data_IF_923175005469
#
_entry.id   IF_923175005469
#
_cell.length_a   1.000
_cell.length_b   1.000
_cell.length_c   1.000
_cell.angle_alpha   90.00
_cell.angle_beta   90.00
_cell.angle_gamma   90.00
#
_symmetry.space_group_name_H-M   'P 1'
#
loop_
_entity.id
_entity.type
_entity.pdbx_description
1 polymer ?
#
# COMPACT_ATOMS: atom_id res chain seq x y z
N UNK A 1 51.78 14.71 -20.97
CA UNK A 1 50.81 15.29 -21.91
C UNK A 1 50.53 14.36 -22.57
N UNK A 2 51.62 12.81 -23.18
CA UNK A 2 51.21 11.89 -23.43
C UNK A 2 50.29 10.80 -23.23
N UNK A 3 50.36 10.80 -21.82
CA UNK A 3 49.22 9.98 -20.18
C UNK A 3 48.16 10.86 -20.55
N UNK A 4 48.31 12.18 -20.84
CA UNK A 4 46.90 12.89 -20.61
C UNK A 4 45.97 12.54 -21.90
N UNK A 5 46.69 13.22 -23.41
CA UNK A 5 46.01 12.43 -24.05
C UNK A 5 45.55 11.03 -24.72
N UNK A 6 46.18 10.06 -23.74
CA UNK A 6 45.60 8.48 -24.12
C UNK A 6 44.26 8.04 -23.05
N UNK A 7 44.43 9.11 -22.03
CA UNK A 7 43.55 9.13 -20.71
C UNK A 7 41.85 10.04 -21.68
N UNK A 8 42.07 10.40 -22.75
CA UNK A 8 40.88 12.15 -22.67
C UNK A 8 40.71 10.67 -23.93
N UNK A 9 41.44 10.32 -25.05
CA UNK A 9 40.75 9.51 -26.26
C UNK A 9 40.22 8.46 -25.44
N UNK A 10 40.37 7.54 -24.19
CA UNK A 10 39.65 6.36 -24.01
C UNK A 10 38.68 7.00 -23.14
N UNK A 11 38.48 8.33 -22.54
CA UNK A 11 37.38 8.74 -22.26
C UNK A 11 36.27 8.95 -23.23
N UNK A 12 36.68 9.27 -24.21
CA UNK A 12 35.68 10.03 -25.40
C UNK A 12 34.80 8.62 -26.42
N UNK A 13 36.10 7.66 -26.32
CA UNK A 13 35.94 6.13 -26.54
C UNK A 13 34.54 5.81 -25.70
N UNK A 14 34.63 5.61 -24.33
CA UNK A 14 33.78 4.95 -23.53
C UNK A 14 32.50 5.83 -22.91
N UNK A 15 32.57 7.08 -23.50
CA UNK A 15 31.50 7.93 -23.58
C UNK A 15 30.56 8.21 -24.44
N UNK A 16 31.23 7.58 -25.88
CA UNK A 16 30.46 7.57 -27.33
C UNK A 16 29.71 5.95 -27.12
N UNK A 17 30.72 5.71 -26.60
CA UNK A 17 29.79 4.01 -26.27
C UNK A 17 28.47 3.95 -25.22
N UNK A 18 28.59 4.64 -24.04
CA UNK A 18 27.52 4.73 -23.15
C UNK A 18 26.43 5.51 -23.63
N UNK A 19 26.91 6.76 -24.65
CA UNK A 19 25.55 7.23 -25.17
C UNK A 19 24.81 6.27 -26.26
N UNK A 20 25.79 5.60 -27.10
CA UNK A 20 25.29 5.12 -27.91
C UNK A 20 23.79 3.48 -27.03
N UNK A 21 24.77 3.10 -25.23
CA UNK A 21 23.83 2.36 -24.84
C UNK A 21 22.71 2.64 -24.39
N UNK A 22 22.80 4.34 -24.01
CA UNK A 22 21.62 4.93 -23.23
C UNK A 22 20.80 5.43 -24.79
N UNK A 23 20.95 5.48 -25.64
CA UNK A 23 20.24 5.76 -27.05
C UNK A 23 19.72 4.25 -27.22
N UNK A 24 20.00 3.33 -27.37
CA UNK A 24 19.19 1.86 -27.21
C UNK A 24 18.36 1.73 -26.62
N UNK A 25 18.76 2.06 -25.39
CA UNK A 25 18.23 1.60 -24.53
C UNK A 25 16.61 2.79 -24.29
N UNK A 26 16.62 4.03 -24.42
CA UNK A 26 15.74 4.73 -24.72
C UNK A 26 14.50 4.37 -25.88
N UNK A 27 15.18 3.65 -26.99
CA UNK A 27 14.67 2.90 -28.25
C UNK A 27 13.76 1.94 -28.16
N UNK A 28 14.39 0.55 -26.84
CA UNK A 28 13.33 -0.20 -26.21
C UNK A 28 12.17 0.25 -25.49
N UNK A 29 12.61 1.27 -24.45
CA UNK A 29 12.15 1.65 -23.52
C UNK A 29 10.38 2.10 -24.43
N UNK A 30 10.71 2.67 -25.56
CA UNK A 30 9.71 3.22 -26.55
C UNK A 30 8.88 2.84 -26.38
N UNK A 31 9.22 1.85 -27.48
CA UNK A 31 8.53 0.08 -28.08
C UNK A 31 8.11 -0.76 -26.54
N UNK A 32 8.62 -0.45 -25.64
CA UNK A 32 8.34 -1.51 -24.99
C UNK A 32 6.53 -0.71 -24.36
N UNK A 33 6.87 0.79 -24.43
CA UNK A 33 5.26 1.49 -23.97
C UNK A 33 4.17 1.48 -24.89
N UNK A 34 5.14 1.96 -26.12
CA UNK A 34 3.78 1.63 -27.46
C UNK A 34 3.19 0.22 -27.39
N UNK A 35 4.06 -1.16 -27.27
CA UNK A 35 3.43 -2.42 -27.55
C UNK A 35 2.49 -2.27 -26.01
N UNK A 36 3.00 -1.90 -24.29
CA UNK A 36 1.70 -2.05 -23.42
C UNK A 36 0.77 -1.19 -23.70
N UNK A 37 0.60 0.01 -24.35
CA UNK A 37 -0.36 0.78 -24.87
C UNK A 37 -1.66 0.03 -25.76
N UNK A 38 -0.80 -0.64 -26.82
CA UNK A 38 -1.59 -1.72 -27.55
C UNK A 38 -2.79 -2.97 -26.72
N UNK A 39 -1.62 -3.16 -25.87
CA UNK A 39 -2.07 -4.58 -25.08
C UNK A 39 -3.19 -4.04 -24.08
N UNK A 40 -3.38 -3.07 -23.50
CA UNK A 40 -4.34 -2.23 -22.86
C UNK A 40 -5.70 -2.24 -23.80
N UNK A 41 -5.25 -1.59 -25.56
CA UNK A 41 -6.50 -1.25 -26.10
C UNK A 41 -7.00 -2.46 -26.26
N UNK A 42 -6.41 -3.74 -26.41
CA UNK A 42 -6.75 -5.30 -26.89
C UNK A 42 -7.45 -5.71 -25.70
N UNK A 43 -7.22 -5.41 -24.53
CA UNK A 43 -7.79 -5.79 -23.45
C UNK A 43 -9.00 -5.09 -23.17
N UNK A 44 -8.89 -3.83 -23.26
CA UNK A 44 -10.13 -3.05 -23.91
C UNK A 44 -11.64 -3.67 -24.33
N UNK A 45 -11.03 -3.85 -25.43
CA UNK A 45 -11.66 -4.08 -26.39
C UNK A 45 -12.36 -5.97 -26.33
N UNK A 46 -11.44 -6.69 -25.69
CA UNK A 46 -12.42 -7.78 -25.46
C UNK A 46 -12.75 -8.23 -24.35
N UNK A 47 -12.68 -6.92 -23.04
CA UNK A 47 -13.47 -7.02 -22.25
C UNK A 47 -14.94 -6.31 -22.56
N UNK A 48 -15.17 -5.81 -23.40
CA UNK A 48 -15.95 -5.99 -23.74
C UNK A 48 -17.17 -6.41 -24.76
N UNK A 49 -16.11 -6.79 -25.46
CA UNK A 49 -17.02 -8.13 -26.10
C UNK A 49 -17.00 -9.25 -25.10
N UNK A 50 -16.99 -9.73 -24.03
CA UNK A 50 -17.03 -10.20 -22.97
C UNK A 50 -18.58 -10.09 -22.10
N UNK A 51 -18.60 -8.77 -22.36
CA UNK A 51 -19.40 -8.19 -21.49
C UNK A 51 -20.85 -8.43 -22.18
N UNK A 52 -20.86 -8.48 -23.58
CA UNK A 52 -21.64 -8.28 -24.27
C UNK A 52 -22.27 -10.13 -24.57
N UNK A 53 -21.48 -11.11 -24.94
CA UNK A 53 -21.50 -12.08 -25.04
C UNK A 53 -21.91 -12.49 -23.58
N UNK A 54 -21.92 -12.36 -22.31
CA UNK A 54 -22.44 -12.68 -21.35
C UNK A 54 -23.91 -12.43 -20.89
N UNK A 55 -24.21 -10.72 -21.44
CA UNK A 55 -25.72 -10.30 -22.01
C UNK A 55 -26.44 -11.15 -22.86
N UNK A 56 -26.11 -11.47 -23.95
CA UNK A 56 -26.55 -12.02 -24.73
C UNK A 56 -26.67 -13.94 -24.61
N UNK A 57 -25.85 -14.70 -23.59
CA UNK A 57 -26.74 -15.84 -22.70
C UNK A 57 -27.46 -15.64 -21.86
N UNK A 58 -27.28 -14.63 -20.98
CA UNK A 58 -28.17 -14.67 -19.99
C UNK A 58 -29.62 -14.74 -21.01
N UNK A 59 -30.07 -13.47 -21.89
CA UNK A 59 -30.72 -13.87 -22.64
C UNK A 59 -31.33 -15.01 -23.38
N UNK A 60 -30.55 -15.35 -23.59
CA UNK A 60 -30.62 -17.17 -24.42
C UNK A 60 -31.39 -18.10 -22.94
N UNK A 61 -30.40 -17.69 -21.86
CA UNK A 61 -31.27 -18.59 -20.65
C UNK A 61 -32.66 -18.79 -20.29
N UNK A 62 -33.07 -17.14 -20.94
CA UNK A 62 -34.74 -16.86 -20.69
C UNK A 62 -35.42 -17.24 -21.36
N UNK A 63 -34.69 -17.97 -23.28
CA UNK A 63 -35.76 -18.35 -23.82
C UNK A 63 -35.85 -19.87 -23.71
N UNK A 64 -37.01 -20.38 -24.29
CA UNK A 64 -37.11 -22.07 -24.35
C UNK A 64 -36.36 -22.74 -25.40
N UNK A 65 -35.23 -22.93 -24.86
CA UNK A 65 -34.31 -23.84 -26.16
C UNK A 65 -34.49 -24.84 -25.84
N UNK A 66 -34.00 -25.71 -26.75
CA UNK A 66 -33.99 -27.27 -26.86
C UNK A 66 -32.95 -27.89 -26.09
N UNK A 67 -32.89 -29.31 -25.79
CA UNK A 67 -31.88 -30.03 -24.87
C UNK A 67 -30.68 -30.07 -25.75
N UNK A 68 -30.59 -29.93 -26.98
CA UNK A 68 -29.17 -29.60 -28.18
C UNK A 68 -28.62 -28.26 -28.34
N UNK A 69 -29.42 -27.34 -27.95
CA UNK A 69 -29.43 -26.19 -27.78
C UNK A 69 -28.81 -25.95 -26.08
N UNK A 70 -29.32 -26.22 -25.64
CA UNK A 70 -28.61 -26.00 -24.45
C UNK A 70 -27.69 -26.86 -23.95
N UNK A 71 -27.50 -27.51 -24.29
CA UNK A 71 -25.52 -28.16 -24.45
C UNK A 71 -24.60 -27.23 -25.60
N UNK A 72 -25.49 -26.80 -26.35
CA UNK A 72 -23.75 -25.74 -26.80
C UNK A 72 -23.94 -24.95 -26.03
N UNK A 73 -24.93 -23.77 -25.29
CA UNK A 73 -24.93 -23.14 -24.43
C UNK A 73 -24.35 -22.98 -23.37
N UNK A 74 -23.80 -24.52 -22.97
CA UNK A 74 -23.20 -24.66 -21.74
C UNK A 74 -21.86 -24.98 -22.12
N UNK A 75 -21.40 -25.36 -23.12
CA UNK A 75 -19.94 -25.61 -24.14
C UNK A 75 -19.61 -24.29 -24.05
N UNK A 76 -20.29 -23.21 -24.48
CA UNK A 76 -20.06 -21.62 -24.93
C UNK A 76 -19.40 -21.07 -23.27
N UNK A 77 -20.45 -21.48 -22.16
CA UNK A 77 -20.44 -20.45 -20.79
C UNK A 77 -19.09 -21.26 -20.50
N UNK A 78 -18.78 -22.70 -20.40
CA UNK A 78 -17.50 -22.81 -19.94
C UNK A 78 -16.18 -22.79 -20.86
N UNK A 79 -16.30 -22.48 -22.28
CA UNK A 79 -15.20 -21.58 -22.67
C UNK A 79 -15.40 -20.21 -22.19
N UNK A 80 -16.54 -19.85 -22.19
CA UNK A 80 -16.35 -18.14 -22.11
C UNK A 80 -15.41 -17.90 -20.28
N UNK A 81 -15.92 -18.67 -19.64
CA UNK A 81 -15.49 -18.65 -18.24
C UNK A 81 -13.85 -18.80 -18.25
N UNK A 82 -13.22 -19.47 -19.15
CA UNK A 82 -12.13 -19.93 -19.45
C UNK A 82 -11.23 -19.21 -20.02
N UNK A 83 -11.80 -18.40 -21.23
CA UNK A 83 -10.91 -17.47 -21.57
C UNK A 83 -11.35 -15.82 -20.80
N UNK A 84 -11.97 -15.50 -20.08
CA UNK A 84 -12.40 -14.41 -18.78
C UNK A 84 -10.98 -14.56 -17.72
N UNK A 85 -10.82 -15.77 -17.46
CA UNK A 85 -9.68 -16.22 -16.58
C UNK A 85 -8.31 -15.90 -17.50
N UNK A 86 -7.92 -16.40 -18.42
CA UNK A 86 -7.16 -16.50 -19.55
C UNK A 86 -6.96 -14.61 -19.70
N UNK A 87 -8.03 -13.72 -19.65
CA UNK A 87 -7.66 -12.38 -20.16
C UNK A 87 -7.70 -11.50 -18.77
N UNK A 88 -8.06 -11.82 -17.45
CA UNK A 88 -7.64 -11.66 -16.18
C UNK A 88 -6.32 -12.05 -15.62
N UNK A 89 -5.63 -13.01 -16.33
CA UNK A 89 -4.25 -13.78 -16.15
C UNK A 89 -2.94 -12.35 -17.11
N UNK A 90 -3.53 -12.03 -18.31
CA UNK A 90 -3.44 -10.87 -19.13
C UNK A 90 -3.59 -9.58 -18.77
N UNK A 91 -3.81 -9.38 -17.95
CA UNK A 91 -4.30 -7.81 -16.89
C UNK A 91 -3.14 -7.94 -16.00
N UNK A 92 -2.92 -8.88 -15.22
CA UNK A 92 -1.93 -8.72 -14.27
C UNK A 92 -0.46 -8.52 -14.25
N UNK A 93 -0.38 -8.93 -15.64
CA UNK A 93 1.12 -8.51 -16.84
C UNK A 93 1.14 -7.78 -17.20
N UNK A 94 0.41 -6.48 -17.35
CA UNK A 94 0.46 -5.48 -17.53
C UNK A 94 0.14 -4.30 -16.28
N UNK A 95 0.43 -2.90 -16.50
CA UNK A 95 1.02 -1.85 -15.28
C UNK A 95 -0.93 -1.58 -15.25
N UNK A 96 -1.02 -1.73 -14.00
CA UNK A 96 -2.13 -1.48 -13.81
C UNK A 96 -2.82 0.17 -13.94
N UNK A 97 -3.38 0.57 -14.36
CA UNK A 97 -3.82 1.86 -14.68
C UNK A 97 -4.72 2.95 -14.13
N UNK A 98 -5.71 1.97 -13.23
CA UNK A 98 -6.50 3.05 -12.39
C UNK A 98 -6.16 2.59 -10.65
N UNK A 99 -5.55 4.21 -10.72
CA UNK A 99 -5.43 4.16 -9.04
C UNK A 99 -6.71 4.16 -8.23
N UNK A 100 -6.92 3.55 -6.70
CA UNK A 100 -8.15 3.67 -6.37
C UNK A 100 -8.45 5.28 -5.61
N UNK A 101 -9.27 5.64 -5.29
CA UNK A 101 -9.86 7.30 -5.03
C UNK A 101 -8.78 7.82 -3.88
N UNK A 102 -8.28 7.27 -3.29
CA UNK A 102 -7.63 7.46 -2.13
C UNK A 102 -5.67 7.78 -3.02
N UNK A 103 -5.29 7.24 -3.77
CA UNK A 103 -3.90 6.51 -4.17
C UNK A 103 -4.09 8.17 -5.20
N UNK A 104 -5.05 7.87 -6.23
CA UNK A 104 -5.62 9.06 -6.89
C UNK A 104 -5.39 10.00 -6.74
N UNK A 105 -6.11 10.37 -5.46
CA UNK A 105 -6.20 11.89 -5.00
C UNK A 105 -5.44 12.53 -4.50
N UNK A 106 -4.07 11.12 -3.94
CA UNK A 106 -2.95 11.83 -3.30
C UNK A 106 -1.47 11.81 -4.06
N UNK A 107 -1.36 10.78 -5.11
CA UNK A 107 0.04 11.15 -6.14
C UNK A 107 -0.62 11.01 -7.47
N UNK A 108 -1.98 11.33 -7.75
CA UNK A 108 -2.52 11.74 -8.89
C UNK A 108 -2.86 10.83 -9.85
N UNK A 109 -4.19 11.13 -10.57
CA UNK A 109 -4.74 9.64 -11.36
C UNK A 109 -3.83 8.83 -12.44
N UNK A 110 -2.73 9.55 -12.72
CA UNK A 110 -2.03 9.10 -14.09
C UNK A 110 -1.04 8.46 -13.71
N UNK A 111 -0.78 8.40 -12.38
CA UNK A 111 1.00 8.12 -12.24
C UNK A 111 0.66 6.02 -12.18
N UNK A 112 1.11 5.68 -12.66
CA UNK A 112 1.88 3.97 -12.95
C UNK A 112 2.65 3.55 -11.54
N UNK A 113 2.20 3.00 -10.26
CA UNK A 113 2.43 2.74 -9.54
C UNK A 113 2.67 0.93 -9.40
N UNK A 114 2.55 0.46 -10.46
CA UNK A 114 2.61 -0.87 -10.66
C UNK A 114 3.94 -1.66 -10.71
N UNK A 115 4.27 -2.45 -10.18
CA UNK A 115 5.44 -3.07 -9.23
C UNK A 115 5.19 -4.43 -10.20
N UNK A 116 5.70 -4.37 -11.64
CA UNK A 116 5.04 -5.33 -12.69
C UNK A 116 5.98 -6.82 -12.51
N UNK A 117 7.32 -6.53 -11.86
CA UNK A 117 8.07 -7.69 -11.78
C UNK A 117 8.14 -7.93 -10.41
N UNK A 118 8.00 -9.21 -9.89
CA UNK A 118 7.82 -10.28 -8.96
C UNK A 118 8.84 -9.77 -7.87
N UNK A 119 10.25 -9.76 -8.52
CA UNK A 119 11.25 -9.05 -7.37
C UNK A 119 11.22 -7.34 -7.14
N UNK A 120 10.43 -6.75 -7.82
CA UNK A 120 9.94 -5.29 -7.25
C UNK A 120 9.22 -5.69 -6.13
N UNK A 121 8.11 -5.91 -6.43
CA UNK A 121 7.02 -6.52 -5.54
C UNK A 121 7.17 -7.02 -4.18
N UNK A 122 8.33 -7.86 -4.41
CA UNK A 122 9.12 -8.39 -3.08
C UNK A 122 9.86 -7.80 -2.60
N UNK A 123 10.62 -6.71 -3.34
CA UNK A 123 11.70 -5.55 -2.78
C UNK A 123 11.18 -4.90 -2.30
N UNK A 124 10.07 -4.23 -2.62
CA UNK A 124 9.22 -2.82 -2.14
C UNK A 124 8.36 -3.22 -0.98
N UNK A 125 7.80 -4.73 -0.70
CA UNK A 125 7.27 -5.23 0.68
C UNK A 125 8.54 -5.04 1.67
N UNK A 126 9.47 -5.80 1.01
CA UNK A 126 10.73 -6.04 2.64
C UNK A 126 10.96 -4.82 2.98
N UNK A 127 11.43 -3.67 2.07
CA UNK A 127 11.74 -2.02 1.96
C UNK A 127 10.26 -1.74 3.27
N UNK A 128 9.03 -2.03 2.90
CA UNK A 128 7.86 -1.49 3.85
C UNK A 128 8.40 -2.20 4.97
N UNK A 129 8.44 -3.80 5.49
CA UNK A 129 8.12 -4.25 6.47
C UNK A 129 9.73 -4.17 7.15
N UNK A 130 10.60 -3.64 6.90
CA UNK A 130 11.93 -2.83 7.57
C UNK A 130 11.54 -1.90 7.95
N UNK A 131 10.81 -0.51 7.03
CA UNK A 131 10.56 0.81 7.30
C UNK A 131 9.72 0.36 8.76
N UNK A 132 8.43 -0.23 8.34
CA UNK A 132 7.51 -0.76 9.72
C UNK A 132 8.88 -0.66 11.32
N UNK A 133 9.34 -1.85 10.98
CA UNK A 133 10.14 -2.26 12.13
C UNK A 133 10.77 -1.14 12.57
N UNK A 134 11.68 -0.32 11.52
CA UNK A 134 12.48 0.82 12.01
C UNK A 134 11.87 1.90 12.91
N UNK A 135 10.82 2.59 11.98
CA UNK A 135 10.20 3.44 12.62
C UNK A 135 9.25 2.69 13.99
N UNK A 136 8.96 1.76 14.40
CA UNK A 136 7.98 1.70 15.36
C UNK A 136 9.37 1.66 16.67
N UNK A 137 10.45 1.07 16.40
CA UNK A 137 11.37 1.52 17.54
C UNK A 137 11.98 2.79 17.87
N UNK A 138 11.75 3.49 16.85
CA UNK A 138 12.40 5.12 16.93
C UNK A 138 10.49 5.92 17.78
N UNK A 139 9.56 5.68 17.29
CA UNK A 139 8.38 5.69 18.26
C UNK A 139 8.40 5.50 19.53
N UNK A 140 8.76 3.96 19.45
CA UNK A 140 9.01 3.48 21.23
C UNK A 140 10.19 4.14 22.06
N UNK A 141 11.59 4.46 21.36
CA UNK A 141 12.71 5.13 22.25
C UNK A 141 11.75 6.58 21.95
N UNK A 142 11.03 7.54 21.47
CA UNK A 142 10.82 8.50 21.74
C UNK A 142 9.46 8.60 22.80
N UNK A 143 8.56 7.89 22.73
CA UNK A 143 7.93 7.43 24.15
C UNK A 143 7.98 7.30 25.13
N UNK A 144 9.15 6.46 25.23
CA UNK A 144 10.63 6.27 26.47
C UNK A 144 10.83 7.37 27.02
N UNK A 145 11.21 8.38 26.10
CA UNK A 145 11.96 9.44 26.80
C UNK A 145 10.93 10.71 26.74
N UNK A 146 9.80 10.74 25.95
CA UNK A 146 8.35 11.35 26.69
C UNK A 146 8.10 11.16 28.10
N UNK A 147 8.57 9.66 28.33
CA UNK A 147 7.80 9.18 30.03
C UNK A 147 8.71 9.67 30.88
N UNK A 148 10.48 9.47 30.80
CA UNK A 148 11.24 10.24 31.45
C UNK A 148 11.29 11.78 31.91
N UNK A 149 10.35 12.32 30.47
CA UNK A 149 10.57 13.64 30.63
C UNK A 149 9.53 14.41 31.47
N UNK A 150 9.42 15.34 31.95
CA UNK A 150 8.48 16.44 32.78
C UNK A 150 7.36 16.04 31.54
N UNK A 151 6.09 16.28 31.98
CA UNK A 151 4.98 16.06 31.04
C UNK A 151 4.92 17.66 30.58
N UNK A 152 5.17 18.03 29.31
CA UNK A 152 5.53 18.81 28.24
C UNK A 152 4.33 18.62 27.50
N UNK A 153 3.70 19.76 27.03
CA UNK A 153 2.42 19.57 26.14
C UNK A 153 3.25 19.20 24.72
N UNK A 154 4.44 20.28 24.58
CA UNK A 154 4.98 19.89 23.22
C UNK A 154 5.16 18.48 22.99
N UNK A 155 6.30 17.79 24.14
CA UNK A 155 6.38 16.65 23.76
C UNK A 155 4.91 15.64 23.64
N UNK A 156 4.09 15.80 24.16
CA UNK A 156 2.83 15.15 23.18
C UNK A 156 2.50 15.39 22.19
N UNK A 157 2.67 16.50 21.67
CA UNK A 157 2.95 17.04 20.24
C UNK A 157 3.91 16.72 19.24
N UNK A 158 4.84 16.18 19.69
CA UNK A 158 5.80 15.61 18.87
C UNK A 158 5.60 14.08 18.78
N UNK A 159 5.10 13.73 20.01
CA UNK A 159 4.73 11.99 19.95
C UNK A 159 3.47 12.39 19.20
N UNK A 160 2.76 12.45 18.84
CA UNK A 160 1.39 12.49 18.25
C UNK A 160 1.62 12.83 16.63
N UNK A 161 2.78 13.98 16.49
CA UNK A 161 3.00 14.10 15.04
C UNK A 161 3.39 13.12 14.40
N UNK A 162 4.59 12.70 14.90
CA UNK A 162 4.71 10.91 14.93
C UNK A 162 4.28 9.97 14.22
N UNK A 163 3.49 10.11 15.23
CA UNK A 163 2.38 9.05 15.03
C UNK A 163 1.42 9.67 13.70
N UNK A 164 1.20 10.45 13.75
CA UNK A 164 0.13 11.08 12.47
C UNK A 164 1.26 10.61 11.29
N UNK A 165 2.20 11.42 11.13
CA UNK A 165 3.43 10.74 9.74
C UNK A 165 3.59 9.20 9.38
N UNK A 166 3.63 8.42 10.60
CA UNK A 166 3.19 7.57 10.80
C UNK A 166 2.12 6.45 9.81
N UNK A 167 1.56 6.76 10.47
CA UNK A 167 0.06 6.26 10.45
C UNK A 167 -0.54 6.33 8.96
N UNK A 168 0.01 7.95 8.18
CA UNK A 168 -0.26 8.89 7.00
C UNK A 168 0.85 7.50 6.00
N UNK A 169 1.68 7.61 6.37
CA UNK A 169 3.14 6.63 5.61
C UNK A 169 2.32 5.25 5.58
N UNK A 170 1.24 4.97 6.73
CA UNK A 170 1.21 3.21 6.48
C UNK A 170 0.10 2.78 5.07
N UNK A 171 -0.56 4.04 5.43
CA UNK A 171 -2.01 4.01 4.64
C UNK A 171 -1.50 3.89 3.39
N UNK A 172 -0.61 5.01 2.96
CA UNK A 172 -0.22 5.12 1.60
C UNK A 172 0.54 3.69 0.99
N UNK A 173 1.69 3.66 1.93
CA UNK A 173 2.36 2.55 1.53
C UNK A 173 1.37 0.92 1.20
N UNK A 174 0.66 0.80 2.20
CA UNK A 174 -0.41 -0.24 2.11
C UNK A 174 -1.20 -0.14 1.13
N UNK A 175 -1.70 0.34 0.54
CA UNK A 175 -2.60 0.82 -0.61
C UNK A 175 -2.48 0.84 -1.57
N UNK A 176 -0.46 0.63 -1.84
CA UNK A 176 0.57 0.48 -2.99
C UNK A 176 0.57 -1.12 -2.97
N UNK A 177 1.12 -1.89 -1.95
CA UNK A 177 0.56 -3.08 -1.63
C UNK A 177 -0.68 -3.96 -1.90
N UNK A 178 -1.68 -3.34 -1.77
CA UNK A 178 -3.39 -3.77 -2.04
C UNK A 178 -3.34 -3.75 -3.82
N UNK A 179 -3.08 -2.58 -3.91
CA UNK A 179 -2.82 -2.48 -5.79
C UNK A 179 -2.21 -3.79 -6.22
N UNK A 180 -0.75 -3.95 -5.90
CA UNK A 180 -0.02 -4.59 -6.22
C UNK A 180 -0.28 -6.19 -5.83
N UNK A 181 -1.63 -6.71 -5.21
CA UNK A 181 -2.16 -7.91 -5.25
C UNK A 181 -1.38 -8.28 -3.92
N UNK A 182 -1.12 -7.27 -3.15
CA UNK A 182 -1.00 -7.92 -1.31
C UNK A 182 -2.38 -8.08 -0.80
N UNK A 183 -2.94 -9.02 -0.13
CA UNK A 183 -3.59 -9.64 0.76
C UNK A 183 -3.71 -8.91 2.11
N UNK A 184 -3.78 -7.42 2.24
CA UNK A 184 -4.20 -6.67 3.26
C UNK A 184 -5.76 -6.37 3.48
N UNK A 185 -6.26 -6.69 4.87
CA UNK A 185 -7.73 -6.82 4.65
C UNK A 185 -8.33 -5.23 5.25
N UNK A 186 -9.26 -5.10 4.83
CA UNK A 186 -10.29 -4.01 4.75
C UNK A 186 -10.50 -2.90 5.99
N UNK A 187 -10.50 -3.93 7.20
CA UNK A 187 -10.31 -3.42 9.15
C UNK A 187 -8.99 -2.64 9.37
N UNK A 188 -8.13 -3.43 8.77
CA UNK A 188 -6.59 -3.19 9.33
C UNK A 188 -6.42 -1.40 8.67
N UNK A 189 -6.87 -1.50 7.66
CA UNK A 189 -6.25 -0.05 6.94
C UNK A 189 -7.26 1.05 7.21
N UNK A 190 -8.81 0.34 7.61
CA UNK A 190 -9.80 1.18 8.32
C UNK A 190 -8.96 1.44 9.71
N UNK A 191 -8.90 0.75 10.74
CA UNK A 191 -7.58 0.96 11.72
C UNK A 191 -6.89 2.18 11.13
N UNK A 192 -5.85 2.09 10.46
CA UNK A 192 -4.76 2.92 10.58
C UNK A 192 -5.39 4.36 10.67
N UNK A 193 -6.54 4.78 9.56
CA UNK A 193 -7.29 5.82 9.21
C UNK A 193 -7.64 6.16 10.32
N UNK A 194 -8.29 5.43 11.53
CA UNK A 194 -9.05 6.17 12.28
C UNK A 194 -8.02 6.64 13.20
N UNK A 195 -6.79 5.78 13.57
CA UNK A 195 -5.43 6.03 14.05
C UNK A 195 -4.94 7.31 14.21
N UNK A 196 -4.70 7.62 12.47
CA UNK A 196 -4.00 8.59 11.90
C UNK A 196 -5.44 10.05 12.49
N UNK A 197 -6.62 10.07 12.00
CA UNK A 197 -7.62 10.47 12.89
C UNK A 197 -7.55 11.50 13.75
N UNK A 198 -7.29 10.22 15.35
CA UNK A 198 -7.33 9.92 16.70
C UNK A 198 -5.94 11.31 17.26
N UNK A 199 -4.97 10.83 16.51
CA UNK A 199 -3.54 11.22 16.83
C UNK A 199 -3.35 12.76 16.10
N UNK A 200 -4.47 13.08 15.25
CA UNK A 200 -4.59 14.33 14.84
C UNK A 200 -5.52 15.23 15.68
N UNK A 201 -6.75 14.32 16.07
CA UNK A 201 -7.20 15.43 16.89
C UNK A 201 -6.51 15.72 18.38
N UNK A 202 -5.90 14.94 18.67
CA UNK A 202 -4.64 14.68 20.30
C UNK A 202 -3.99 15.86 19.62
N UNK A 203 -2.93 15.96 18.61
CA UNK A 203 -1.97 17.28 18.37
C UNK A 203 -2.38 18.13 18.50
N UNK A 204 -4.16 18.71 17.73
CA UNK A 204 -4.71 19.64 17.73
C UNK A 204 -5.12 20.54 19.18
N UNK A 205 -5.65 19.56 19.92
CA UNK A 205 -6.00 19.91 21.40
C UNK A 205 -5.24 20.31 21.80
N UNK A 206 -5.99 21.94 22.41
CA UNK A 206 -5.85 22.80 23.22
C UNK A 206 -5.03 22.10 24.73
N UNK A 207 -4.07 22.72 25.28
CA UNK A 207 -4.01 22.42 26.78
C UNK A 207 -4.46 22.93 27.65
N UNK A 208 -5.09 22.10 28.90
CA UNK A 208 -6.25 22.13 29.11
C UNK A 208 -6.73 21.07 30.70
N UNK A 209 -7.12 21.62 31.40
CA UNK A 209 -7.88 20.63 32.35
C UNK A 209 -8.74 19.35 31.72
N UNK A 210 -8.91 19.21 30.97
CA UNK A 210 -10.46 18.46 29.51
C UNK A 210 -9.15 17.89 29.25
N UNK A 211 -8.16 17.77 28.47
CA UNK A 211 -7.07 17.80 27.77
C UNK A 211 -5.88 16.43 29.13
N UNK A 212 -5.89 16.69 30.24
CA UNK A 212 -5.29 16.00 31.34
C UNK A 212 -5.76 15.00 31.82
N UNK A 213 -6.77 15.16 32.11
CA UNK A 213 -7.50 14.58 32.33
C UNK A 213 -8.00 13.01 31.41
N UNK A 214 -8.35 13.55 29.79
CA UNK A 214 -8.67 12.59 29.23
C UNK A 214 -7.16 11.90 28.66
N UNK A 215 -6.13 12.66 28.56
CA UNK A 215 -4.85 11.92 27.75
C UNK A 215 -4.24 10.31 28.64
N UNK A 216 -4.67 10.08 29.86
CA UNK A 216 -4.31 8.72 30.42
C UNK A 216 -5.36 7.73 30.69
N UNK A 217 -6.60 8.06 30.52
CA UNK A 217 -7.76 7.37 29.52
C UNK A 217 -6.95 7.16 28.69
N UNK A 218 -7.28 7.91 27.84
CA UNK A 218 -6.97 7.80 26.08
C UNK A 218 -5.66 6.39 25.65
N UNK A 219 -4.59 7.09 26.42
CA UNK A 219 -3.57 6.11 27.04
C UNK A 219 -3.69 4.65 27.23
N UNK A 220 -4.39 4.08 27.87
CA UNK A 220 -5.01 3.06 28.51
C UNK A 220 -6.14 2.60 27.83
N UNK A 221 -6.83 2.84 26.96
CA UNK A 221 -7.83 2.82 25.88
C UNK A 221 -7.26 2.38 24.42
N UNK A 222 -6.17 2.80 24.36
CA UNK A 222 -5.07 2.64 23.03
C UNK A 222 -4.33 1.57 23.61
N UNK A 223 -3.68 1.32 24.84
CA UNK A 223 -3.18 -0.42 24.93
C UNK A 223 -4.52 -1.33 24.78
N UNK A 224 -5.67 -0.85 25.52
CA UNK A 224 -6.36 -2.58 25.50
C UNK A 224 -6.97 -2.56 24.02
N UNK A 225 -7.06 -1.35 23.30
CA UNK A 225 -7.65 -1.68 21.83
C UNK A 225 -6.50 -2.48 21.22
N UNK A 226 -5.34 -2.16 20.98
CA UNK A 226 -4.23 -2.62 20.57
C UNK A 226 -4.00 -3.96 21.07
N UNK A 227 -4.50 -4.42 22.22
CA UNK A 227 -3.98 -5.59 22.81
C UNK A 227 -5.51 -6.74 22.20
N UNK A 228 -6.55 -6.18 22.33
CA UNK A 228 -7.63 -6.61 21.95
C UNK A 228 -7.61 -7.16 20.23
N UNK A 229 -6.72 -6.05 19.54
CA UNK A 229 -6.48 -6.55 17.82
C UNK A 229 -5.39 -7.43 17.45
N UNK A 230 -4.18 -7.66 18.84
CA UNK A 230 -3.57 -8.66 18.51
C UNK A 230 -3.91 -9.87 19.28
N UNK A 231 -5.01 -10.26 19.97
CA UNK A 231 -5.27 -11.01 20.17
C UNK A 231 -6.08 -12.30 19.16
N UNK A 232 -6.64 -10.93 17.99
CA UNK A 232 -7.27 -11.78 16.89
C UNK A 232 -6.72 -12.48 16.04
N UNK A 233 -6.77 -13.77 16.02
CA UNK A 233 -5.79 -14.76 15.40
C UNK A 233 -5.23 -14.17 13.95
N UNK A 234 -6.08 -13.75 13.41
CA UNK A 234 -5.50 -12.89 12.03
C UNK A 234 -4.16 -11.67 11.84
N UNK A 235 -4.21 -11.35 13.28
CA UNK A 235 -2.99 -10.04 13.46
C UNK A 235 -1.73 -10.47 14.66
N UNK A 236 -2.04 -11.81 15.21
CA UNK A 236 -0.75 -12.33 16.20
C UNK A 236 0.50 -12.32 15.51
N UNK A 237 0.60 -12.24 13.77
CA UNK A 237 1.94 -12.56 13.15
C UNK A 237 2.40 -10.97 13.22
N UNK A 238 1.59 -9.39 13.68
CA UNK A 238 2.27 -8.26 13.66
C UNK A 238 2.82 -8.12 15.43
N UNK A 239 4.11 -8.64 15.05
CA UNK A 239 4.06 -8.68 16.99
C UNK A 239 4.39 -6.58 17.05
N UNK A 240 4.31 -5.61 16.42
CA UNK A 240 4.47 -4.41 16.58
C UNK A 240 3.22 -3.59 17.28
N UNK A 241 1.72 -4.45 17.02
CA UNK A 241 1.06 -3.99 17.69
C UNK A 241 0.89 -4.53 19.33
N UNK A 242 1.67 -5.77 19.36
CA UNK A 242 1.67 -6.22 20.75
C UNK A 242 2.84 -5.39 21.41
N UNK A 243 4.12 -4.99 20.55
CA UNK A 243 5.11 -3.83 21.86
C UNK A 243 4.15 -2.21 21.67
N UNK A 244 3.23 -2.20 21.15
CA UNK A 244 2.23 -1.01 21.02
C UNK A 244 1.60 -1.00 22.18
N UNK A 245 1.09 -2.09 22.26
CA UNK A 245 -0.01 -2.04 23.22
C UNK A 245 0.66 -2.12 25.04
N UNK A 246 2.00 -3.06 24.77
CA UNK A 246 2.72 -2.70 26.20
C UNK A 246 2.79 -1.30 26.71
N UNK A 247 3.97 -0.96 25.49
CA UNK A 247 3.97 0.51 25.62
C UNK A 247 2.80 1.78 26.17
N UNK A 248 1.98 1.82 25.47
CA UNK A 248 0.69 2.75 25.95
C UNK A 248 0.18 2.25 27.04
N UNK A 249 0.37 0.86 27.71
CA UNK A 249 0.14 0.05 29.24
C UNK A 249 0.95 0.78 30.08
N UNK A 250 2.40 0.33 30.03
CA UNK A 250 3.30 1.05 30.61
C UNK A 250 3.32 2.55 30.70
N UNK A 251 2.98 3.44 29.94
CA UNK A 251 2.23 4.95 29.96
C UNK A 251 1.56 4.96 30.69
N UNK A 252 0.41 4.09 30.68
CA UNK A 252 -1.00 4.79 31.54
C UNK A 252 -0.62 4.14 32.93
N UNK A 253 -0.12 3.18 33.05
CA UNK A 253 0.00 2.69 34.39
C UNK A 253 1.30 3.31 35.22
N UNK A 254 2.13 4.00 34.40
CA UNK A 254 3.47 5.02 35.58
C UNK A 254 2.87 6.34 35.75
N UNK A 255 1.84 6.89 34.62
CA UNK A 255 1.39 8.12 35.04
C UNK A 255 0.05 7.81 35.88
N UNK A 256 -1.04 6.84 35.73
CA UNK A 256 -1.39 6.76 37.05
C UNK A 256 -1.29 6.70 38.27
N UNK A 257 -0.11 6.21 38.60
CA UNK A 257 0.99 6.05 40.17
C UNK A 257 1.73 7.22 40.31
N UNK A 258 1.86 7.68 39.22
CA UNK A 258 2.78 9.18 39.72
C UNK A 258 1.88 10.88 39.83
N UNK A 259 0.74 10.19 39.28
CA UNK A 259 -0.39 11.79 39.50
C UNK A 259 -1.54 11.51 39.97
N UNK A 260 -1.83 10.15 40.66
CA UNK A 260 -2.99 9.89 41.24
C UNK A 260 -2.47 9.61 42.68
#
# INVERSE_FOLDING_TARGET
MEEFNKDYETFIFDFEKAEQEQLEYLRLYRQMTQSQEECVKNQKHLSYLFKRIRKDQKSLEETNLNDEEKKILTEKKASIDQYTSKLAEMRRELPIRENGFYLSTILGSNLNISLLNPDERYKYKKEYESFKLSVTFVILAVFILAYILPPFRIIDAICNFLLVWYYCTLTIRESILRLNGSRIKGWWVLHHYISCVLCGVTLTWRDGECYDQIRHAFQGYCSYRLFDIYLHKDCSREWQVMVLAIMFAIIFIGNSVTLG
#
